data_IF_501499545186
#
_entry.id   IF_501499545186
#
_cell.length_a   1.000
_cell.length_b   1.000
_cell.length_c   1.000
_cell.angle_alpha   90.00
_cell.angle_beta   90.00
_cell.angle_gamma   90.00
#
_symmetry.space_group_name_H-M   'P 1'
#
loop_
_entity.id
_entity.type
_entity.pdbx_description
1 polymer ?
2 polymer ?
3 polymer ?
4 water ?
#
loop_
_entity_poly.entity_id
_entity_poly.type
_entity_poly.pdbx_seq_one_letter_code
_entity_poly.pdbx_strand_id
1 'polydeoxyribonucleotide' '(DA)(DA)(DG)(DG)(6MA)(DT)(DC)(DC)(DA)(DA)' ?
2 'polydeoxyribonucleotide' '(DT)(DT)(DG)(DG)(DA)(DG)(DC)(DC)(DT)(DT)' ?
#
# COMPACT_ATOMS: atom_id res chain seq x y z
N UNK C 1 -17.30 3.77 -7.33
CA UNK C 1 -16.64 5.10 -7.32
C UNK C 1 -15.13 4.96 -7.18
N UNK C 2 -14.71 4.33 -6.09
CA UNK C 2 -13.29 4.11 -5.80
C UNK C 2 -12.82 2.90 -6.59
N UNK C 3 -13.68 1.88 -6.67
CA UNK C 3 -13.33 0.70 -7.42
C UNK C 3 -12.93 1.10 -8.83
N UNK C 4 -13.63 2.10 -9.36
CA UNK C 4 -13.39 2.61 -10.70
C UNK C 4 -11.97 3.16 -10.83
N UNK C 5 -11.59 4.03 -9.90
CA UNK C 5 -10.26 4.62 -9.93
C UNK C 5 -9.18 3.55 -9.93
N UNK C 6 -9.34 2.55 -9.06
CA UNK C 6 -8.36 1.47 -8.97
C UNK C 6 -8.29 0.72 -10.30
N UNK C 7 -9.44 0.21 -10.75
CA UNK C 7 -9.50 -0.51 -12.01
C UNK C 7 -8.84 0.32 -13.11
N UNK C 8 -9.01 1.64 -13.05
CA UNK C 8 -8.40 2.51 -14.05
C UNK C 8 -6.91 2.53 -13.86
N UNK C 9 -6.49 2.43 -12.61
CA UNK C 9 -5.07 2.44 -12.31
C UNK C 9 -4.36 1.26 -12.96
N UNK C 10 -4.85 0.05 -12.71
CA UNK C 10 -4.21 -1.15 -13.27
C UNK C 10 -4.02 -1.04 -14.78
N UNK C 11 -4.95 -0.37 -15.45
CA UNK C 11 -4.87 -0.20 -16.89
C UNK C 11 -3.99 0.97 -17.30
N UNK C 12 -3.82 1.94 -16.39
CA UNK C 12 -3.03 3.13 -16.68
C UNK C 12 -1.71 2.79 -17.35
N UNK C 13 -1.14 3.77 -18.04
CA UNK C 13 0.14 3.58 -18.70
C UNK C 13 1.29 3.52 -17.70
N UNK C 14 1.34 4.49 -16.79
CA UNK C 14 2.42 4.52 -15.82
C UNK C 14 2.38 3.34 -14.86
N UNK C 15 1.20 2.81 -14.56
CA UNK C 15 1.18 1.66 -13.66
C UNK C 15 1.93 0.56 -14.37
N UNK C 16 1.55 0.29 -15.61
CA UNK C 16 2.19 -0.74 -16.40
C UNK C 16 3.65 -0.34 -16.61
N UNK C 17 3.93 0.92 -16.36
CA UNK C 17 5.27 1.45 -16.53
C UNK C 17 6.20 1.12 -15.37
N UNK C 18 5.65 0.89 -14.18
CA UNK C 18 6.48 0.54 -13.04
C UNK C 18 7.05 -0.83 -13.37
N UNK C 19 8.35 -1.02 -13.14
CA UNK C 19 8.95 -2.31 -13.47
C UNK C 19 9.19 -3.27 -12.31
N UNK C 20 8.96 -2.83 -11.08
CA UNK C 20 9.18 -3.71 -9.94
C UNK C 20 8.05 -3.70 -8.93
N UNK C 21 7.89 -4.83 -8.24
CA UNK C 21 6.83 -4.98 -7.25
C UNK C 21 6.69 -3.77 -6.34
N UNK C 22 7.80 -3.26 -5.83
CA UNK C 22 7.76 -2.11 -4.95
C UNK C 22 7.03 -0.92 -5.57
N UNK C 23 7.52 -0.50 -6.72
CA UNK C 23 6.94 0.63 -7.42
C UNK C 23 5.44 0.48 -7.57
N UNK C 24 5.01 -0.68 -8.04
CA UNK C 24 3.58 -0.91 -8.20
C UNK C 24 2.94 -0.81 -6.82
N UNK C 25 3.64 -1.34 -5.82
CA UNK C 25 3.16 -1.33 -4.45
C UNK C 25 2.94 0.10 -4.00
N UNK C 26 3.93 0.95 -4.25
CA UNK C 26 3.85 2.35 -3.87
C UNK C 26 2.66 3.04 -4.53
N UNK C 27 2.56 2.84 -5.84
CA UNK C 27 1.51 3.45 -6.63
C UNK C 27 0.14 3.10 -6.09
N UNK C 28 -0.09 1.83 -5.81
CA UNK C 28 -1.40 1.42 -5.29
C UNK C 28 -1.69 2.24 -4.04
N UNK C 29 -0.71 2.29 -3.15
CA UNK C 29 -0.84 3.04 -1.92
C UNK C 29 -1.15 4.51 -2.21
N UNK C 30 -0.23 5.18 -2.92
CA UNK C 30 -0.40 6.59 -3.27
C UNK C 30 -1.80 6.88 -3.76
N UNK C 31 -2.29 5.99 -4.62
CA UNK C 31 -3.60 6.10 -5.21
C UNK C 31 -4.71 5.84 -4.20
N UNK C 32 -4.55 4.82 -3.37
CA UNK C 32 -5.57 4.51 -2.38
C UNK C 32 -5.71 5.66 -1.39
N UNK C 33 -4.62 6.39 -1.19
CA UNK C 33 -4.65 7.51 -0.26
C UNK C 33 -5.43 8.71 -0.82
N UNK C 34 -5.06 9.14 -2.02
CA UNK C 34 -5.71 10.26 -2.68
C UNK C 34 -7.18 10.00 -2.90
N UNK C 35 -7.56 8.73 -2.88
CA UNK C 35 -8.96 8.37 -3.08
C UNK C 35 -9.78 8.75 -1.86
N UNK C 36 -9.31 8.35 -0.69
CA UNK C 36 -10.01 8.66 0.55
C UNK C 36 -8.99 8.73 1.68
N UNK C 37 -8.16 9.77 1.63
CA UNK C 37 -7.12 10.01 2.62
C UNK C 37 -7.62 9.67 4.01
N UNK C 38 -8.93 9.80 4.21
CA UNK C 38 -9.51 9.51 5.51
C UNK C 38 -9.49 8.00 5.77
N UNK C 39 -10.30 7.27 5.01
CA UNK C 39 -10.40 5.82 5.14
C UNK C 39 -9.03 5.15 5.14
N UNK C 40 -8.13 5.67 4.31
CA UNK C 40 -6.79 5.13 4.23
C UNK C 40 -6.17 5.16 5.63
N UNK C 41 -6.26 6.31 6.29
CA UNK C 41 -5.71 6.46 7.63
C UNK C 41 -6.23 5.39 8.60
N UNK C 42 -7.54 5.20 8.63
CA UNK C 42 -8.12 4.19 9.53
C UNK C 42 -7.63 2.78 9.21
N UNK C 43 -7.64 2.42 7.92
CA UNK C 43 -7.20 1.11 7.49
C UNK C 43 -5.75 0.93 7.91
N UNK C 44 -5.02 2.03 7.90
CA UNK C 44 -3.60 2.06 8.23
C UNK C 44 -3.29 1.87 9.73
N UNK C 45 -4.02 2.58 10.59
CA UNK C 45 -3.79 2.48 12.03
C UNK C 45 -3.93 1.04 12.53
N UNK C 46 -4.59 0.20 11.75
CA UNK C 46 -4.81 -1.18 12.15
C UNK C 46 -3.91 -2.19 11.44
N UNK C 47 -2.93 -1.69 10.70
CA UNK C 47 -2.02 -2.57 9.97
C UNK C 47 -0.58 -2.53 10.49
N UNK C 48 -0.13 -3.65 11.04
CA UNK C 48 1.23 -3.72 11.56
C UNK C 48 1.68 -5.17 11.62
N UNK C 49 2.97 -5.38 11.84
CA UNK C 49 3.51 -6.73 11.92
C UNK C 49 3.44 -7.27 13.33
N UNK C 50 4.11 -8.38 13.59
CA UNK C 50 4.08 -8.94 14.92
C UNK C 50 5.02 -8.13 15.79
N UNK C 51 5.96 -7.44 15.16
CA UNK C 51 6.92 -6.63 15.90
C UNK C 51 7.30 -5.42 15.10
N UNK C 52 7.19 -5.54 13.78
CA UNK C 52 7.52 -4.42 12.91
C UNK C 52 6.31 -3.52 12.78
N UNK C 53 6.56 -2.24 12.57
CA UNK C 53 5.50 -1.28 12.35
C UNK C 53 5.55 -1.15 10.83
N UNK C 54 4.39 -1.14 10.18
CA UNK C 54 4.37 -1.05 8.73
C UNK C 54 4.33 0.34 8.13
N UNK C 55 3.39 1.17 8.57
CA UNK C 55 3.29 2.54 8.08
C UNK C 55 3.44 3.52 9.22
N UNK C 56 4.03 4.68 8.94
CA UNK C 56 4.21 5.69 9.97
C UNK C 56 4.46 7.05 9.34
N UNK C 57 4.04 8.10 10.04
CA UNK C 57 4.23 9.45 9.53
C UNK C 57 5.70 9.84 9.44
N UNK C 58 6.54 9.24 10.28
CA UNK C 58 7.97 9.53 10.27
C UNK C 58 8.78 8.28 9.95
N UNK C 59 9.95 8.46 9.34
CA UNK C 59 10.79 7.32 8.99
C UNK C 59 11.42 6.60 10.19
N UNK C 60 12.06 7.34 11.08
CA UNK C 60 12.71 6.73 12.23
C UNK C 60 11.77 5.79 12.96
N UNK C 61 10.48 6.09 12.91
CA UNK C 61 9.51 5.25 13.59
C UNK C 61 9.51 3.86 12.99
N UNK C 62 9.78 3.77 11.70
CA UNK C 62 9.83 2.46 11.06
C UNK C 62 11.20 1.91 11.43
N UNK C 63 12.22 2.75 11.32
CA UNK C 63 13.59 2.38 11.64
C UNK C 63 13.75 1.94 13.08
N UNK C 64 12.82 2.35 13.94
CA UNK C 64 12.92 2.02 15.36
C UNK C 64 12.24 0.72 15.79
N UNK C 65 11.29 0.22 15.01
CA UNK C 65 10.60 -1.00 15.41
C UNK C 65 10.93 -2.27 14.64
N UNK C 66 12.10 -2.30 14.01
CA UNK C 66 12.48 -3.48 13.25
C UNK C 66 13.86 -3.36 12.66
N UNK C 67 14.39 -4.47 12.16
CA UNK C 67 15.71 -4.42 11.56
C UNK C 67 15.65 -4.52 10.04
N UNK C 68 16.48 -3.70 9.40
CA UNK C 68 16.56 -3.65 7.95
C UNK C 68 15.22 -3.55 7.25
N UNK C 69 14.29 -2.79 7.81
CA UNK C 69 12.99 -2.58 7.18
C UNK C 69 13.42 -1.60 6.11
N UNK C 70 12.85 -1.63 4.92
CA UNK C 70 13.31 -0.66 3.93
C UNK C 70 12.31 0.47 3.81
N UNK C 71 12.36 1.43 4.75
CA UNK C 71 11.43 2.55 4.73
C UNK C 71 11.51 3.33 3.45
N UNK C 72 10.37 3.50 2.83
CA UNK C 72 10.30 4.26 1.61
C UNK C 72 9.15 5.22 1.82
N UNK C 73 9.28 6.42 1.27
CA UNK C 73 8.24 7.43 1.42
C UNK C 73 7.16 7.25 0.36
N UNK C 74 5.92 7.07 0.79
CA UNK C 74 4.84 6.90 -0.17
C UNK C 74 4.59 8.23 -0.84
N UNK C 75 4.94 8.34 -2.13
CA UNK C 75 4.75 9.57 -2.88
C UNK C 75 3.34 10.10 -2.80
N UNK C 76 3.23 11.41 -2.61
CA UNK C 76 1.94 12.07 -2.54
C UNK C 76 1.26 11.97 -1.19
N UNK C 77 1.84 11.20 -0.28
CA UNK C 77 1.25 11.01 1.05
C UNK C 77 2.17 11.48 2.18
N UNK C 78 1.66 11.49 3.41
CA UNK C 78 2.46 11.91 4.55
C UNK C 78 2.92 10.64 5.29
N UNK C 79 2.85 9.51 4.59
CA UNK C 79 3.22 8.21 5.14
C UNK C 79 4.49 7.57 4.60
N UNK C 80 5.08 6.73 5.44
CA UNK C 80 6.27 5.97 5.09
C UNK C 80 5.85 4.51 5.29
N UNK C 81 6.38 3.61 4.46
CA UNK C 81 6.05 2.18 4.55
C UNK C 81 7.33 1.38 4.53
N UNK C 82 7.33 0.21 5.15
CA UNK C 82 8.51 -0.63 5.12
C UNK C 82 8.52 -1.31 3.76
N UNK C 83 9.72 -1.69 3.31
CA UNK C 83 9.93 -2.31 2.01
C UNK C 83 10.62 -3.67 2.03
N UNK C 84 11.27 -4.01 3.14
CA UNK C 84 11.92 -5.31 3.22
C UNK C 84 10.83 -6.36 3.46
N UNK C 85 10.21 -6.80 2.38
CA UNK C 85 9.12 -7.77 2.45
C UNK C 85 8.99 -8.48 1.11
N UNK C 86 8.35 -9.64 1.09
CA UNK C 86 8.15 -10.32 -0.18
C UNK C 86 6.84 -9.86 -0.79
N UNK C 87 6.67 -10.12 -2.08
CA UNK C 87 5.46 -9.71 -2.79
C UNK C 87 4.22 -10.23 -2.07
N UNK C 88 4.34 -11.41 -1.46
CA UNK C 88 3.22 -11.98 -0.74
C UNK C 88 2.79 -11.05 0.38
N UNK C 89 3.76 -10.51 1.11
CA UNK C 89 3.40 -9.62 2.20
C UNK C 89 2.84 -8.32 1.66
N UNK C 90 3.37 -7.85 0.54
CA UNK C 90 2.87 -6.61 -0.04
C UNK C 90 1.39 -6.76 -0.36
N UNK C 91 1.03 -7.86 -1.02
CA UNK C 91 -0.37 -8.09 -1.33
C UNK C 91 -1.16 -8.10 -0.02
N UNK C 92 -0.63 -8.79 0.98
CA UNK C 92 -1.30 -8.85 2.27
C UNK C 92 -1.59 -7.47 2.82
N UNK C 93 -0.66 -6.54 2.66
CA UNK C 93 -0.88 -5.19 3.15
C UNK C 93 -1.99 -4.53 2.34
N UNK C 94 -1.82 -4.53 1.02
CA UNK C 94 -2.81 -3.95 0.13
C UNK C 94 -4.18 -4.55 0.46
N UNK C 95 -4.20 -5.87 0.55
CA UNK C 95 -5.41 -6.59 0.87
C UNK C 95 -6.06 -6.08 2.15
N UNK C 96 -5.24 -5.85 3.17
CA UNK C 96 -5.75 -5.36 4.45
C UNK C 96 -6.38 -3.97 4.32
N UNK C 97 -5.72 -3.11 3.56
CA UNK C 97 -6.19 -1.74 3.36
C UNK C 97 -7.49 -1.68 2.58
N UNK C 98 -7.52 -2.36 1.45
CA UNK C 98 -8.71 -2.35 0.62
C UNK C 98 -9.90 -2.94 1.38
N UNK C 99 -9.67 -4.00 2.14
CA UNK C 99 -10.73 -4.62 2.94
C UNK C 99 -11.34 -3.57 3.86
N UNK C 100 -10.49 -2.79 4.53
CA UNK C 100 -10.96 -1.73 5.42
C UNK C 100 -11.81 -0.78 4.62
N UNK C 101 -11.25 -0.28 3.52
CA UNK C 101 -11.95 0.64 2.64
C UNK C 101 -13.00 -0.16 1.87
N UNK C 102 -13.45 -1.26 2.48
CA UNK C 102 -14.45 -2.16 1.92
C UNK C 102 -14.52 -2.19 0.40
N UNK C 103 -13.61 -2.94 -0.20
CA UNK C 103 -13.58 -3.10 -1.65
C UNK C 103 -14.06 -4.50 -1.98
N UNK C 104 -14.42 -4.74 -3.25
CA UNK C 104 -14.88 -6.07 -3.63
C UNK C 104 -13.68 -7.01 -3.67
N UNK C 105 -13.79 -8.15 -3.00
CA UNK C 105 -12.70 -9.12 -2.97
C UNK C 105 -12.23 -9.38 -4.40
N UNK C 106 -13.19 -9.48 -5.31
CA UNK C 106 -12.87 -9.71 -6.71
C UNK C 106 -11.77 -8.77 -7.18
N UNK C 107 -12.01 -7.47 -7.04
CA UNK C 107 -11.05 -6.46 -7.46
C UNK C 107 -9.78 -6.55 -6.65
N UNK C 108 -9.92 -6.82 -5.36
CA UNK C 108 -8.77 -6.94 -4.49
C UNK C 108 -7.82 -8.02 -5.04
N UNK C 109 -8.38 -9.17 -5.40
CA UNK C 109 -7.56 -10.25 -5.94
C UNK C 109 -6.94 -9.80 -7.25
N UNK C 110 -7.72 -9.08 -8.04
CA UNK C 110 -7.28 -8.57 -9.32
C UNK C 110 -6.02 -7.70 -9.16
N UNK C 111 -5.98 -6.91 -8.09
CA UNK C 111 -4.85 -6.02 -7.84
C UNK C 111 -3.57 -6.77 -7.50
N UNK C 112 -3.65 -7.61 -6.47
CA UNK C 112 -2.51 -8.39 -6.02
C UNK C 112 -1.78 -9.11 -7.14
N UNK C 113 -2.54 -9.70 -8.06
CA UNK C 113 -1.92 -10.42 -9.17
C UNK C 113 -1.05 -9.54 -10.03
N UNK C 114 -1.29 -8.24 -9.96
CA UNK C 114 -0.52 -7.29 -10.76
C UNK C 114 0.76 -6.85 -10.03
N UNK C 115 0.81 -7.06 -8.72
CA UNK C 115 1.97 -6.66 -7.94
C UNK C 115 3.26 -7.39 -8.32
#
# INVERSE_FOLDING_TARGET
>C
PLGSAMRELLLSDEYAEQKRAVNRFMLLLSTLYSLDAQAFAEATESLHGRTRVYFAADEQTLLKNGNQTKPKHVPGTPYWVITNTNTGRKCSMIEHIMQSMQFPAELIEKVCGTI
#
